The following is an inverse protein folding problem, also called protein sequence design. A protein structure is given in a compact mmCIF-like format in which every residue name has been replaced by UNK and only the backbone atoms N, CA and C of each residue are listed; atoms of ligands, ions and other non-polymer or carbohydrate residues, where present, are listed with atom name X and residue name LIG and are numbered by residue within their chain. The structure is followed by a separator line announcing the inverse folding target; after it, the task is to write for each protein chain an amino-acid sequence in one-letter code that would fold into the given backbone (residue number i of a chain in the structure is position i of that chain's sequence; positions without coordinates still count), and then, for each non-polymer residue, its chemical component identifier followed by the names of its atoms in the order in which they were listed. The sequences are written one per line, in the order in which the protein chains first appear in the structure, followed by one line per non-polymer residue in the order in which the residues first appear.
data_IF_107801508467
#
_entry.id   IF_107801508467
#
_cell.length_a   1.000
_cell.length_b   1.000
_cell.length_c   1.000
_cell.angle_alpha   90.00
_cell.angle_beta   90.00
_cell.angle_gamma   90.00
#
_symmetry.space_group_name_H-M   'P 1'
#
loop_
_entity.id
_entity.type
_entity.pdbx_description
1 polymer ?
#
# COMPACT_ATOMS: atom_id res chain seq x y z
N UNK A 1 -9.87 -13.97 11.20
CA UNK A 1 -10.29 -13.22 9.98
C UNK A 1 -8.48 -13.80 8.97
N UNK A 2 -8.71 -14.12 7.52
CA UNK A 2 -7.65 -13.72 6.84
C UNK A 2 -7.97 -13.14 5.78
N UNK A 3 -6.69 -11.96 5.70
CA UNK A 3 -5.95 -11.24 4.70
C UNK A 3 -5.11 -12.00 3.88
N UNK A 4 -5.48 -11.40 2.33
CA UNK A 4 -4.68 -11.61 1.25
C UNK A 4 -3.77 -10.50 1.22
N UNK A 5 -2.60 -10.56 1.46
CA UNK A 5 -1.54 -9.20 1.27
C UNK A 5 -1.42 -9.49 -0.10
N UNK A 6 -0.64 -8.73 -1.10
CA UNK A 6 0.02 -8.22 -2.25
C UNK A 6 0.20 -6.58 -2.32
N UNK A 7 1.51 -6.65 -2.88
CA UNK A 7 1.86 -5.35 -3.18
C UNK A 7 2.88 -5.18 -4.68
N UNK A 8 3.21 -4.11 -5.40
CA UNK A 8 3.94 -4.36 -6.77
C UNK A 8 3.46 -4.64 -7.46
N UNK A 9 2.18 -4.85 -8.11
CA UNK A 9 1.84 -5.09 -9.43
C UNK A 9 2.05 -4.71 -10.59
N UNK A 10 2.55 -3.86 -10.56
CA UNK A 10 3.06 -2.44 -11.54
C UNK A 10 1.76 -2.71 -12.76
N UNK A 11 1.16 -2.89 -12.51
CA UNK A 11 0.02 -2.89 -13.88
C UNK A 11 0.51 -2.12 -15.07
N UNK A 12 0.59 -2.88 -16.32
CA UNK A 12 0.82 -2.10 -17.49
C UNK A 12 2.79 -1.88 -17.71
N UNK A 13 3.52 -2.95 -16.68
CA UNK A 13 4.96 -3.12 -16.69
C UNK A 13 5.07 -3.83 -18.14
N UNK A 14 6.66 -2.81 -19.11
CA UNK A 14 7.39 -3.43 -19.91
C UNK A 14 8.45 -3.95 -19.48
N UNK A 15 9.26 -4.53 -20.09
CA UNK A 15 10.56 -4.96 -20.70
C UNK A 15 10.84 -4.37 -21.55
N UNK A 16 11.66 -3.44 -21.83
CA UNK A 16 11.98 -3.10 -23.06
C UNK A 16 11.08 -2.77 -23.98
N UNK A 17 10.83 -3.29 -25.02
CA UNK A 17 9.57 -3.50 -26.07
C UNK A 17 8.36 -4.25 -25.67
N UNK A 18 8.57 -5.25 -25.07
CA UNK A 18 8.39 -6.52 -24.61
C UNK A 18 6.83 -6.00 -23.75
N UNK A 19 5.38 -6.48 -24.26
CA UNK A 19 4.54 -6.05 -23.09
C UNK A 19 4.54 -7.43 -22.10
N UNK A 20 4.09 -7.10 -20.71
CA UNK A 20 4.13 -8.12 -19.50
C UNK A 20 2.61 -8.20 -19.27
N UNK A 21 2.21 -7.48 -20.59
CA UNK A 21 0.20 -7.88 -20.42
C UNK A 21 -0.31 -9.22 -19.78
N UNK A 22 0.27 -10.01 -20.57
CA UNK A 22 -0.43 -11.71 -20.53
C UNK A 22 0.48 -12.07 -19.15
N UNK A 23 1.44 -11.76 -19.18
CA UNK A 23 2.29 -12.71 -17.86
C UNK A 23 1.29 -11.56 -16.33
N UNK A 24 0.98 -10.63 -16.47
CA UNK A 24 -0.05 -10.01 -15.76
C UNK A 24 -1.01 -10.42 -15.48
N UNK A 25 -1.94 -10.81 -16.35
CA UNK A 25 -3.57 -11.27 -16.73
C UNK A 25 -3.00 -12.34 -16.05
N UNK A 26 -2.22 -13.87 -16.47
CA UNK A 26 -2.37 -14.37 -15.72
C UNK A 26 -1.84 -14.94 -13.81
N UNK A 27 -0.57 -13.71 -13.62
CA UNK A 27 -1.39 -13.55 -12.07
C UNK A 27 -1.94 -13.05 -11.07
N UNK A 28 -2.53 -11.87 -12.32
CA UNK A 28 -3.93 -11.31 -11.66
C UNK A 28 -5.16 -12.37 -11.43
N UNK A 29 -5.19 -13.01 -12.18
CA UNK A 29 -6.19 -14.66 -11.99
C UNK A 29 -6.05 -15.40 -10.88
N UNK A 30 -4.56 -15.90 -10.94
CA UNK A 30 -3.85 -16.48 -9.77
C UNK A 30 -4.37 -15.67 -8.26
N UNK A 31 -4.35 -14.52 -8.40
CA UNK A 31 -5.07 -13.56 -6.94
C UNK A 31 -6.33 -13.68 -6.72
N UNK A 32 -7.07 -13.59 -7.76
CA UNK A 32 -8.40 -13.73 -7.95
C UNK A 32 -8.78 -15.09 -7.11
N UNK A 33 -8.05 -16.47 -7.92
CA UNK A 33 -8.77 -17.73 -7.34
C UNK A 33 -8.16 -18.05 -5.82
N UNK A 34 -7.33 -17.22 -5.39
CA UNK A 34 -6.42 -17.34 -4.02
C UNK A 34 -7.34 -16.44 -3.05
N UNK A 35 -8.17 -15.22 -3.68
CA UNK A 35 -9.13 -14.45 -2.85
C UNK A 35 -9.93 -15.05 -2.73
N UNK A 36 -10.52 -16.39 -2.88
CA UNK A 36 -11.86 -17.19 -2.71
C UNK A 36 -11.80 -17.22 -1.11
N UNK A 37 -10.67 -18.05 -0.60
CA UNK A 37 -10.01 -18.69 0.71
C UNK A 37 -9.84 -17.15 2.04
N UNK A 38 -9.79 -15.86 1.46
CA UNK A 38 -9.46 -14.75 2.46
C UNK A 38 -11.06 -13.73 2.47
N UNK A 39 -10.71 -13.48 3.86
CA UNK A 39 -12.15 -12.40 4.47
C UNK A 39 -11.83 -11.16 3.70
N UNK A 40 -10.35 -10.37 2.82
CA UNK A 40 -10.34 -9.41 2.75
C UNK A 40 -8.59 -9.39 1.58
N UNK A 41 -8.92 -8.67 1.38
CA UNK A 41 -7.35 -8.18 0.36
C UNK A 41 -6.74 -6.76 0.32
N UNK A 42 -5.58 -6.86 0.79
CA UNK A 42 -5.00 -5.60 0.89
C UNK A 42 -3.52 -5.32 -0.26
N UNK A 43 -3.93 -4.15 -0.65
CA UNK A 43 -2.73 -3.76 -2.05
C UNK A 43 -2.07 -2.85 -1.40
N UNK A 44 -0.79 -2.91 -1.05
CA UNK A 44 0.39 -2.30 -0.15
C UNK A 44 1.39 -1.34 -1.35
N UNK A 45 0.70 -0.71 -2.17
CA UNK A 45 1.02 0.22 -3.39
C UNK A 45 1.57 -0.65 -4.52
N UNK A 46 2.26 0.40 -5.54
CA UNK A 46 2.33 -0.23 -7.17
C UNK A 46 1.52 -0.91 -7.17
N UNK A 47 0.16 -0.60 -7.60
CA UNK A 47 -1.19 -0.93 -8.54
C UNK A 47 -0.43 -0.46 -9.97
N UNK A 48 -0.29 0.60 -10.11
CA UNK A 48 0.39 0.89 -11.30
C UNK A 48 1.73 0.88 -11.65
N UNK A 49 2.29 0.45 -13.02
CA UNK A 49 3.66 0.66 -13.06
C UNK A 49 4.27 2.34 -13.11
N UNK A 50 3.22 3.19 -13.65
CA UNK A 50 3.39 4.83 -13.17
C UNK A 50 2.25 5.41 -12.90
N UNK A 51 2.38 7.05 -12.34
CA UNK A 51 1.53 7.55 -11.98
C UNK A 51 0.61 7.96 -12.97
N UNK A 52 0.55 8.29 -14.50
CA UNK A 52 0.10 8.03 -15.58
C UNK A 52 -0.27 7.13 -15.91
N UNK A 53 -1.22 5.83 -15.47
CA UNK A 53 -1.53 4.65 -16.29
C UNK A 53 -1.70 4.70 -17.37
N UNK A 54 -1.86 3.45 -18.64
CA UNK A 54 -1.78 3.62 -19.89
C UNK A 54 -3.63 3.18 -19.85
N UNK A 55 -4.43 3.22 -20.73
CA UNK A 55 -5.60 3.00 -21.35
C UNK A 55 -6.11 1.42 -20.80
N UNK A 56 -4.83 0.89 -21.32
CA UNK A 56 -4.85 -0.92 -20.99
C UNK A 56 -4.92 -1.37 -19.61
N UNK A 57 -3.99 -0.36 -18.82
CA UNK A 57 -3.45 -0.71 -17.38
C UNK A 57 -4.76 0.01 -16.64
N UNK A 58 -5.53 0.87 -16.60
CA UNK A 58 -6.64 1.21 -16.14
C UNK A 58 -7.49 -0.12 -16.49
N UNK A 59 -7.82 -0.42 -17.98
CA UNK A 59 -8.69 -1.57 -18.03
C UNK A 59 -8.43 -2.71 -17.21
N UNK A 60 -6.97 -3.67 -17.40
CA UNK A 60 -6.55 -4.46 -16.28
C UNK A 60 -7.19 -4.31 -15.10
N UNK A 61 -6.57 -3.18 -14.48
CA UNK A 61 -6.84 -2.78 -12.86
C UNK A 61 -8.59 -2.52 -12.55
N UNK A 62 -9.46 -2.19 -13.50
CA UNK A 62 -10.91 -2.47 -13.03
C UNK A 62 -11.45 -3.83 -13.45
N UNK A 63 -10.91 -4.11 -14.20
CA UNK A 63 -11.32 -5.95 -14.12
C UNK A 63 -11.24 -6.52 -13.23
N UNK A 64 -9.37 -6.10 -12.90
CA UNK A 64 -8.91 -7.24 -11.39
C UNK A 64 -9.95 -6.79 -10.07
N UNK A 65 -9.98 -5.37 -9.86
CA UNK A 65 -11.20 -4.82 -8.84
C UNK A 65 -12.23 -4.98 -8.51
N UNK A 66 -12.88 -4.76 -10.06
CA UNK A 66 -14.28 -5.84 -10.04
C UNK A 66 -14.58 -6.89 -10.10
N UNK A 67 -13.50 -8.03 -9.98
CA UNK A 67 -14.08 -9.07 -9.89
C UNK A 67 -13.57 -9.77 -8.10
N UNK A 68 -12.73 -9.02 -7.83
CA UNK A 68 -13.25 -8.83 -6.41
C UNK A 68 -14.29 -8.09 -5.57
N UNK A 69 -14.58 -7.68 -6.61
CA UNK A 69 -15.78 -6.35 -5.55
C UNK A 69 -16.96 -7.97 -6.08
N UNK A 70 -17.07 -8.82 -7.33
CA UNK A 70 -18.51 -9.29 -7.66
C UNK A 70 -18.24 -10.73 -6.21
N UNK A 71 -16.71 -11.08 -6.03
CA UNK A 71 -16.71 -11.85 -4.69
C UNK A 71 -16.69 -11.69 -3.80
N UNK A 72 -17.57 -10.51 -3.11
CA UNK A 72 -17.72 -9.13 -2.05
C UNK A 72 -16.68 -9.33 -1.23
N UNK A 73 -15.63 -9.18 -1.63
CA UNK A 73 -14.25 -9.22 -0.93
C UNK A 73 -13.68 -7.50 -0.91
N UNK A 74 -14.03 -7.00 0.20
CA UNK A 74 -13.07 -5.78 0.78
C UNK A 74 -11.93 -5.61 0.42
N UNK A 75 -11.32 -4.40 -0.24
CA UNK A 75 -9.91 -4.39 -1.12
C UNK A 75 -9.55 -2.91 -0.17
N UNK A 76 -8.46 -3.17 0.32
CA UNK A 76 -7.78 -1.90 1.23
C UNK A 76 -6.35 -1.98 -0.13
N UNK A 77 -6.42 -0.44 -0.24
CA UNK A 77 -5.80 -0.12 -1.16
C UNK A 77 -4.62 1.22 -0.81
N UNK A 78 -3.42 0.86 -1.13
CA UNK A 78 -2.78 2.29 -1.05
C UNK A 78 -2.03 2.96 -2.10
N UNK A 79 -1.53 4.20 -2.53
CA UNK A 79 -1.02 4.39 -3.55
C UNK A 79 0.68 4.09 -2.98
N UNK A 80 1.57 3.68 -4.04
CA UNK A 80 2.79 3.52 -3.65
C UNK A 80 3.65 4.43 -4.19
N UNK A 81 5.26 4.39 -4.52
CA UNK A 81 5.88 5.42 -5.22
C UNK A 81 5.89 5.66 -6.68
N UNK A 82 5.22 4.67 -7.07
CA UNK A 82 4.81 4.75 -8.67
C UNK A 82 3.56 5.10 -9.09
N UNK A 83 2.37 4.99 -8.13
CA UNK A 83 1.01 5.43 -8.47
C UNK A 83 1.02 7.10 -8.36
N UNK A 84 0.02 7.25 -8.89
CA UNK A 84 -0.50 8.56 -9.56
C UNK A 84 -1.42 8.90 -8.06
N UNK A 85 -0.99 8.83 -6.75
CA UNK A 85 -2.10 9.16 -5.41
C UNK A 85 -3.06 9.87 -5.46
N UNK A 86 -3.33 11.16 -6.56
CA UNK A 86 -4.66 12.05 -6.53
C UNK A 86 -5.28 11.24 -7.34
N UNK A 87 -5.05 10.57 -8.27
CA UNK A 87 -5.92 9.62 -8.82
C UNK A 87 -6.42 8.58 -8.30
N UNK A 88 -5.39 7.87 -7.45
CA UNK A 88 -5.89 6.44 -6.88
C UNK A 88 -7.29 7.53 -5.53
N UNK A 89 -6.86 8.51 -4.98
CA UNK A 89 -7.99 9.21 -4.08
C UNK A 89 -9.32 9.67 -5.16
N UNK A 90 -8.96 10.14 -5.97
CA UNK A 90 -10.18 10.21 -6.94
C UNK A 90 -10.89 8.97 -7.17
N UNK A 91 -10.62 8.23 -7.62
CA UNK A 91 -10.80 6.69 -7.75
C UNK A 91 -11.46 6.48 -6.70
N UNK A 92 -10.59 6.22 -5.51
CA UNK A 92 -10.83 5.49 -4.31
C UNK A 92 -12.53 6.52 -3.78
N UNK A 93 -12.58 7.89 -4.03
CA UNK A 93 -14.08 8.22 -3.53
C UNK A 93 -15.22 7.68 -4.20
N UNK A 94 -15.07 7.04 -5.60
CA UNK A 94 -15.91 6.24 -6.05
C UNK A 94 -16.46 4.52 -5.79
N UNK A 95 -14.78 4.23 -5.93
CA UNK A 95 -14.80 2.82 -5.40
C UNK A 95 -15.02 2.49 -3.88
N UNK A 96 -14.91 2.80 -2.96
CA UNK A 96 -15.97 3.26 -2.02
C UNK A 96 -17.24 2.62 -1.45
N UNK A 97 -18.24 2.43 -2.78
CA UNK A 97 -19.10 1.79 -2.67
C UNK A 97 -19.22 0.73 -3.46
N UNK A 98 -17.92 0.11 -3.85
CA UNK A 98 -17.87 -1.11 -4.64
C UNK A 98 -16.93 -1.97 -3.24
N UNK A 99 -16.87 -1.44 -1.81
CA UNK A 99 -16.11 -1.90 -1.13
C UNK A 99 -14.66 -2.03 -1.28
N UNK A 100 -13.84 -0.97 -2.37
CA UNK A 100 -12.44 -0.79 -2.31
C UNK A 100 -12.63 0.66 -1.39
N UNK A 101 -11.55 0.66 -0.35
CA UNK A 101 -11.27 1.45 0.17
C UNK A 101 -9.68 1.89 0.20
N UNK A 102 -9.22 2.96 -0.99
CA UNK A 102 -8.00 3.65 -0.86
C UNK A 102 -7.61 4.92 -0.37
N UNK A 103 -6.11 4.88 -0.07
CA UNK A 103 -5.46 5.76 0.31
C UNK A 103 -4.99 6.11 -0.93
N UNK A 104 -4.30 7.49 -1.49
CA UNK A 104 -3.53 8.06 -2.41
C UNK A 104 -2.61 8.81 -2.19
N UNK A 105 -3.06 9.81 -1.48
CA UNK A 105 -2.17 10.87 -0.76
C UNK A 105 -2.00 11.22 0.83
N UNK A 106 -1.26 11.52 1.64
CA UNK A 106 -0.90 11.99 2.66
C UNK A 106 -1.65 13.29 3.24
N UNK A 107 -2.58 13.58 3.78
CA UNK A 107 -3.14 14.66 3.90
C UNK A 107 -3.19 15.54 5.01
N UNK A 108 -2.18 14.78 6.29
CA UNK A 108 -2.24 14.91 7.49
C UNK A 108 -2.92 13.95 8.75
N UNK A 109 -4.01 12.97 7.85
CA UNK A 109 -4.26 12.17 8.84
C UNK A 109 -3.96 10.78 7.92
N UNK A 110 -4.20 9.76 8.80
CA UNK A 110 -4.60 8.15 7.95
C UNK A 110 -5.72 7.94 8.05
N UNK A 111 -6.62 7.02 7.10
CA UNK A 111 -7.88 6.53 7.18
C UNK A 111 -7.91 5.21 7.92
N UNK A 112 -8.45 4.87 9.33
CA UNK A 112 -9.03 3.76 9.47
C UNK A 112 -10.58 3.10 9.31
N UNK A 113 -9.93 1.85 8.93
CA UNK A 113 -11.16 0.88 8.79
C UNK A 113 -11.64 -0.18 9.75
N UNK A 114 -12.03 -0.15 10.20
CA UNK A 114 -13.07 -1.35 10.97
C UNK A 114 -13.61 -2.39 10.47
N UNK A 115 -13.04 -3.55 10.64
CA UNK A 115 -13.33 -5.09 10.25
C UNK A 115 -13.53 -5.95 11.96
N UNK A 116 -14.35 -6.86 11.63
CA UNK A 116 -14.93 -7.60 13.03
C UNK A 116 -15.22 -9.30 12.53
N UNK A 117 -14.60 -9.66 13.37
CA UNK A 117 -14.47 -11.04 13.28
C UNK A 117 -14.89 -11.79 14.91
N UNK A 118 -14.87 -13.12 14.71
CA UNK A 118 -15.72 -14.06 16.26
C UNK A 118 -13.99 -13.70 17.44
N UNK A 119 -12.99 -13.13 17.32
CA UNK A 119 -11.68 -12.62 18.10
C UNK A 119 -11.83 -11.23 18.28
N UNK A 120 -12.73 -10.15 17.92
CA UNK A 120 -13.37 -9.11 17.92
C UNK A 120 -12.63 -8.11 16.72
N UNK A 121 -12.67 -6.61 17.01
CA UNK A 121 -12.57 -5.80 16.43
C UNK A 121 -11.29 -5.95 15.40
N UNK A 122 -10.47 -5.23 14.30
CA UNK A 122 -9.62 -5.32 13.47
C UNK A 122 -9.66 -4.03 12.72
N UNK A 123 -8.29 -3.23 13.19
CA UNK A 123 -8.97 -2.03 12.89
C UNK A 123 -7.24 -1.99 11.61
N UNK A 124 -7.87 -1.24 10.34
CA UNK A 124 -6.78 -1.47 9.34
C UNK A 124 -6.53 0.11 8.28
N UNK A 125 -5.25 0.42 9.21
CA UNK A 125 -5.13 1.88 8.92
C UNK A 125 -3.99 2.14 7.40
N UNK A 126 -4.90 2.72 6.49
CA UNK A 126 -3.90 3.40 5.12
C UNK A 126 -3.34 4.41 5.04
N UNK A 127 -1.84 4.28 5.39
CA UNK A 127 -0.50 5.03 4.96
C UNK A 127 0.01 5.05 3.18
N UNK A 128 -0.40 6.11 2.99
CA UNK A 128 0.16 5.68 0.97
C UNK A 128 1.66 5.98 1.41
N UNK A 129 1.78 5.64 0.33
CA UNK A 129 3.86 6.14 0.33
C UNK A 129 3.72 7.37 0.57
N UNK A 130 4.74 7.69 1.44
CA UNK A 130 5.32 9.11 1.77
C UNK A 130 6.52 9.80 1.92
N UNK A 131 6.39 11.32 1.30
CA UNK A 131 7.62 11.95 1.43
C UNK A 131 7.93 13.05 2.23
N UNK A 132 9.09 12.90 2.83
CA UNK A 132 9.48 14.26 3.79
C UNK A 132 8.67 15.62 3.34
N UNK A 133 8.68 15.93 2.22
CA UNK A 133 8.41 17.18 1.80
C UNK A 133 6.78 17.40 1.83
N UNK A 134 5.98 15.85 1.68
CA UNK A 134 4.83 15.86 1.96
C UNK A 134 4.17 16.04 3.09
N UNK A 135 4.79 15.26 3.95
CA UNK A 135 4.41 14.93 5.59
C UNK A 135 4.70 16.65 6.03
N UNK A 136 5.79 17.16 5.76
CA UNK A 136 5.88 18.56 6.12
C UNK A 136 4.88 19.52 5.67
N UNK A 137 4.41 19.52 4.49
CA UNK A 137 3.21 20.32 3.74
C UNK A 137 1.79 20.18 4.83
N UNK A 138 1.33 18.50 4.78
CA UNK A 138 0.50 17.65 5.29
C UNK A 138 0.31 18.74 6.95
N UNK A 139 1.53 18.50 7.47
CA UNK A 139 1.25 18.68 8.90
C UNK A 139 1.75 20.25 9.10
N UNK A 140 1.88 20.96 8.31
CA UNK A 140 2.63 22.19 8.45
C UNK A 140 3.80 22.11 9.37
N UNK A 141 4.76 21.56 8.92
CA UNK A 141 5.91 21.34 9.84
C UNK A 141 7.18 22.40 9.30
N UNK A 142 7.83 22.51 10.47
CA UNK A 142 9.23 23.63 10.01
C UNK A 142 10.05 22.82 9.16
N UNK A 143 11.19 23.45 8.39
CA UNK A 143 11.78 22.54 7.17
C UNK A 143 12.84 22.02 8.14
N UNK A 144 12.81 22.07 9.11
CA UNK A 144 13.76 21.10 9.73
C UNK A 144 13.55 20.01 10.54
N UNK A 145 12.27 20.10 10.63
CA UNK A 145 11.42 18.89 10.81
C UNK A 145 11.29 17.73 9.56
N UNK A 146 11.15 16.68 10.60
CA UNK A 146 11.15 15.66 9.25
C UNK A 146 12.12 15.74 8.03
N UNK A 147 12.80 15.34 8.69
CA UNK A 147 14.29 15.61 7.43
C UNK A 147 14.63 14.59 6.40
N UNK A 148 14.33 13.27 7.21
CA UNK A 148 14.46 12.01 6.33
C UNK A 148 13.34 11.00 5.92
N UNK A 149 13.11 10.16 5.26
CA UNK A 149 12.09 9.34 5.65
C UNK A 149 11.65 8.54 6.83
N UNK A 150 12.41 8.72 7.26
CA UNK A 150 12.28 7.76 8.64
C UNK A 150 10.94 8.60 9.51
N UNK A 151 11.89 9.71 10.19
CA UNK A 151 11.40 10.96 10.35
C UNK A 151 10.01 11.50 9.91
N UNK A 152 9.99 11.31 8.77
CA UNK A 152 8.63 11.88 7.79
C UNK A 152 7.32 10.24 8.66
N UNK A 153 7.71 9.33 8.32
CA UNK A 153 6.58 8.19 8.79
C UNK A 153 6.65 8.02 9.91
N UNK A 154 7.45 8.16 10.90
CA UNK A 154 7.26 9.07 12.63
C UNK A 154 6.34 9.65 12.80
N UNK A 155 6.38 10.51 12.52
CA UNK A 155 5.31 11.59 12.35
C UNK A 155 4.10 11.87 11.73
N UNK A 156 4.17 10.52 10.73
CA UNK A 156 2.89 10.68 10.16
C UNK A 156 1.77 9.74 11.32
N UNK A 157 2.60 8.42 11.50
CA UNK A 157 1.91 7.63 12.40
C UNK A 157 1.56 8.70 13.94
N UNK A 158 2.74 9.31 14.47
CA UNK A 158 2.26 10.25 15.74
C UNK A 158 0.94 10.55 15.79
N UNK A 159 -0.10 10.52 14.85
CA UNK A 159 -1.59 10.86 14.87
C UNK A 159 -2.48 9.72 14.62
N UNK A 160 -2.25 8.58 15.50
CA UNK A 160 -2.69 7.35 15.03
C UNK A 160 -2.89 6.96 16.90
N UNK A 161 -3.90 7.11 17.14
CA UNK A 161 -4.15 6.07 18.42
C UNK A 161 -4.43 4.63 18.35
N UNK A 162 -3.72 3.77 19.03
CA UNK A 162 -3.73 2.03 18.97
C UNK A 162 -5.04 2.00 19.87
N UNK A 163 -5.77 1.28 19.42
CA UNK A 163 -6.15 0.16 20.27
C UNK A 163 -6.12 -1.03 20.32
N UNK A 164 -5.55 -0.90 21.75
CA UNK A 164 -5.33 -2.47 22.42
C UNK A 164 -6.02 -3.33 22.65
N UNK A 165 -7.37 -3.38 22.79
CA UNK A 165 -8.12 -4.13 22.92
C UNK A 165 -8.67 -4.73 21.07
N UNK A 166 -8.11 -3.95 20.19
CA UNK A 166 -8.29 -4.79 18.85
C UNK A 166 -7.14 -4.96 18.04
N UNK A 167 -7.47 -5.65 17.50
CA UNK A 167 -5.69 -5.96 16.28
C UNK A 167 -5.86 -4.96 15.73
N UNK A 168 -4.41 -4.25 15.22
CA UNK A 168 -4.17 -3.36 14.50
C UNK A 168 -3.22 -3.31 13.57
N UNK A 169 -4.01 -2.90 12.53
CA UNK A 169 -3.25 -3.63 11.22
C UNK A 169 -2.68 -2.16 10.04
N UNK A 170 -1.47 -2.00 9.84
CA UNK A 170 -1.07 -1.47 8.98
C UNK A 170 -0.70 -1.40 7.84
N UNK A 171 -1.39 -1.07 6.63
CA UNK A 171 -0.67 -0.81 5.08
C UNK A 171 0.32 0.08 4.98
N UNK A 172 0.95 -0.18 4.37
CA UNK A 172 2.31 0.63 4.53
C UNK A 172 3.17 0.44 2.82
N UNK A 173 3.16 1.62 2.23
CA UNK A 173 4.90 1.49 1.32
C UNK A 173 5.84 2.08 1.61
N UNK A 174 6.79 1.54 1.52
CA UNK A 174 7.86 2.29 2.05
C UNK A 174 9.27 1.12 2.27
N UNK A 175 10.69 2.33 1.71
CA UNK A 175 11.76 1.31 1.73
C UNK A 175 12.06 0.98 3.68
N UNK A 176 11.86 -0.32 4.03
CA UNK A 176 12.38 -0.25 5.22
C UNK A 176 13.32 -1.45 5.13
N UNK A 177 14.74 -0.96 6.02
CA UNK A 177 16.03 -1.80 6.35
C UNK A 177 15.77 -2.93 6.88
N UNK A 178 16.91 -3.74 6.94
CA UNK A 178 16.68 -4.97 7.28
C UNK A 178 16.26 -5.97 6.59
N UNK A 179 15.86 -5.61 4.68
CA UNK A 179 15.37 -6.38 3.51
C UNK A 179 16.54 -6.59 2.71
N UNK A 180 16.59 -7.99 2.02
CA UNK A 180 17.98 -7.94 1.06
C UNK A 180 17.38 -7.10 -0.20
N UNK A 181 17.93 -6.17 -0.67
CA UNK A 181 17.35 -5.86 -2.29
C UNK A 181 18.11 -6.67 -2.91
N UNK A 182 16.28 -6.71 -4.13
CA UNK A 182 16.16 -6.90 -5.62
C UNK A 182 17.36 -6.28 -6.67
N UNK A 183 17.78 -6.60 -8.06
CA UNK A 183 18.16 -5.77 -9.10
C UNK A 183 16.85 -5.66 -9.71
N UNK A 184 15.81 -5.21 -9.41
CA UNK A 184 14.73 -4.90 -10.12
C UNK A 184 14.47 -3.20 -9.57
N UNK A 185 14.83 -3.32 -8.58
CA UNK A 185 14.33 -1.63 -7.71
C UNK A 185 15.27 -0.71 -8.09
N UNK A 186 14.57 0.42 -7.87
CA UNK A 186 14.86 1.71 -7.96
C UNK A 186 16.00 1.94 -6.81
N UNK A 187 17.54 1.51 -7.04
CA UNK A 187 17.77 1.74 -5.88
C UNK A 187 18.14 3.05 -5.53
N UNK A 188 18.07 3.14 -4.19
CA UNK A 188 18.15 4.83 -3.32
C UNK A 188 19.64 5.21 -3.14
N UNK A 189 20.36 6.43 -4.16
CA UNK A 189 21.68 6.82 -4.13
C UNK A 189 21.95 7.13 -2.80
N UNK A 190 22.48 6.38 -1.80
CA UNK A 190 23.39 7.10 -0.75
C UNK A 190 22.30 6.58 0.70
N UNK A 191 21.74 5.17 0.52
CA UNK A 191 21.06 5.08 2.11
C UNK A 191 20.47 5.85 2.55
N UNK A 192 19.90 7.05 2.41
CA UNK A 192 19.22 8.36 3.13
C UNK A 192 17.49 7.69 3.35
N UNK A 193 16.98 6.89 2.96
CA UNK A 193 15.65 6.24 2.47
C UNK A 193 15.23 5.10 3.02
N UNK A 194 15.96 4.60 3.82
CA UNK A 194 16.07 3.64 4.71
C UNK A 194 15.43 3.72 6.11
N UNK A 195 14.33 3.55 6.45
CA UNK A 195 13.42 2.97 7.39
C UNK A 195 13.73 2.15 8.82
N UNK A 196 14.15 2.18 10.27
CA UNK A 196 14.07 1.02 10.94
C UNK A 196 12.41 0.53 11.13
N UNK A 197 12.41 -0.80 11.38
CA UNK A 197 11.07 -2.29 11.23
C UNK A 197 10.50 -1.09 12.84
N UNK A 198 11.01 -0.78 13.69
CA UNK A 198 11.14 -0.36 14.86
C UNK A 198 10.13 0.60 14.86
N UNK A 199 10.12 1.94 13.63
CA UNK A 199 8.71 3.36 13.42
C UNK A 199 7.28 2.43 13.54
N UNK A 200 7.36 1.25 13.05
CA UNK A 200 6.29 0.45 12.70
C UNK A 200 6.03 -0.44 14.24
N UNK A 201 6.61 -0.14 15.55
CA UNK A 201 6.03 -0.98 16.84
C UNK A 201 5.09 -0.45 17.29
N UNK A 202 4.38 -1.40 17.80
CA UNK A 202 2.70 -1.28 18.22
C UNK A 202 1.51 -2.31 17.31
N UNK A 203 1.93 -1.69 15.85
CA UNK A 203 0.80 -2.85 15.26
C UNK A 203 1.63 -4.23 15.03
N UNK A 204 -0.03 -5.17 15.38
CA UNK A 204 0.08 -6.67 15.22
C UNK A 204 0.20 -7.24 13.79
N UNK A 205 -0.01 -6.26 12.96
CA UNK A 205 0.93 -6.45 11.50
C UNK A 205 1.21 -5.51 10.79
N UNK A 206 1.97 -5.32 9.82
CA UNK A 206 2.15 -4.32 8.92
C UNK A 206 2.53 -5.10 7.59
N UNK A 207 1.52 -4.85 6.28
CA UNK A 207 1.31 -4.84 5.62
C UNK A 207 2.03 -4.07 4.44
N UNK A 208 3.32 -4.36 4.48
CA UNK A 208 4.93 -3.45 3.52
C UNK A 208 4.92 -3.99 2.26
N UNK A 209 4.63 -3.05 1.21
CA UNK A 209 5.11 -3.23 -0.01
C UNK A 209 6.80 -2.56 -0.25
N UNK A 210 7.10 -2.20 -2.10
CA UNK A 210 7.59 -1.54 -2.40
C UNK A 210 9.38 -2.43 -2.49
N UNK A 211 9.27 -3.97 -2.00
CA UNK A 211 10.15 -4.66 -1.89
C UNK A 211 10.51 -5.35 -2.56
N UNK A 212 10.87 -6.10 -4.32
CA UNK A 212 10.19 -6.78 -5.00
C UNK A 212 10.34 -8.07 -4.26
N UNK A 213 10.70 -9.12 -3.02
CA UNK A 213 11.11 -9.76 -2.27
C UNK A 213 10.44 -10.04 -0.87
N UNK A 214 9.36 -11.41 -1.01
CA UNK A 214 8.83 -11.71 0.36
C UNK A 214 10.10 -11.82 1.72
N UNK A 215 9.84 -10.76 2.44
CA UNK A 215 10.86 -10.91 3.38
C UNK A 215 10.41 -11.03 4.53
N UNK A 216 10.31 -11.61 6.10
CA UNK A 216 9.86 -11.65 7.17
C UNK A 216 11.03 -10.22 7.66
N UNK A 217 11.31 -9.47 8.15
CA UNK A 217 11.26 -8.19 9.14
C UNK A 217 11.31 -8.73 10.11
N UNK A 218 12.31 -8.31 11.25
CA UNK A 218 11.94 -8.70 12.71
C UNK A 218 12.25 -7.36 13.01
N UNK A 219 11.19 -6.75 14.33
CA UNK A 219 10.79 -5.76 14.84
C UNK A 219 9.89 -5.64 15.83
#
# INVERSE_FOLDING_TARGET
MKFLHIADLHIGRRLGNISMAEDQRYILDEIIRLSADCDAVIIAGDLYNRAQPTGEAVRMAGDFLGRLHDMEKPVFLIAGNHDGGELVDYCGGILKHANVHAAGVYEGTIPRHVLRDEYGEVHVYLMPFVKPLHVRKALKLAPNEAAGYEDAVRRALEGIELDADARNVLVAHQYVSGAETCQSEERAIGGLDQISADVFAGFDYVALGHLHSPQRLMG
#
